data_IF_777377328632
#
_entry.id   IF_777377328632
#
_cell.length_a   1.000
_cell.length_b   1.000
_cell.length_c   1.000
_cell.angle_alpha   90.00
_cell.angle_beta   90.00
_cell.angle_gamma   90.00
#
_symmetry.space_group_name_H-M   'P 1'
#
loop_
_entity.id
_entity.type
_entity.pdbx_description
1 polymer ?
#
# COMPACT_ATOMS: atom_id res chain seq x y z
N UNK A 1 21.41 32.47 15.05
CA UNK A 1 22.89 32.81 15.18
C UNK A 1 23.68 31.56 14.69
N UNK A 2 24.32 31.24 13.76
CA UNK A 2 24.93 29.83 13.74
C UNK A 2 26.33 29.25 14.63
N UNK A 3 25.97 28.43 15.64
CA UNK A 3 27.07 27.64 16.06
C UNK A 3 28.29 28.11 15.29
N UNK A 4 29.38 28.80 16.39
CA UNK A 4 30.65 28.72 15.67
C UNK A 4 31.50 27.25 15.70
N UNK A 5 31.16 26.43 16.59
CA UNK A 5 31.54 24.91 16.13
C UNK A 5 30.64 24.46 15.09
N UNK A 6 29.38 24.28 14.61
CA UNK A 6 29.40 23.73 13.60
C UNK A 6 30.02 24.64 11.61
N UNK A 7 30.01 26.14 12.20
CA UNK A 7 30.88 26.71 11.38
C UNK A 7 32.02 26.21 11.18
N UNK A 8 33.20 26.30 11.69
CA UNK A 8 34.28 25.51 11.45
C UNK A 8 34.07 24.00 11.42
N UNK A 9 32.85 23.30 11.59
CA UNK A 9 33.23 21.67 10.73
C UNK A 9 32.62 21.88 9.47
N UNK A 10 31.71 22.97 8.88
CA UNK A 10 31.45 22.85 8.04
C UNK A 10 32.67 23.33 6.70
N UNK A 11 33.53 24.26 7.35
CA UNK A 11 34.37 24.62 6.97
C UNK A 11 35.57 23.94 6.35
N UNK A 12 36.55 23.15 7.71
CA UNK A 12 37.23 21.56 7.34
C UNK A 12 36.01 20.75 6.27
N UNK A 13 35.01 20.32 6.82
CA UNK A 13 34.55 19.75 6.04
C UNK A 13 34.69 20.25 4.48
N UNK A 14 34.61 21.11 3.99
CA UNK A 14 34.60 22.19 2.50
C UNK A 14 35.95 21.86 2.18
N UNK A 15 37.35 21.64 2.94
CA UNK A 15 38.65 22.12 3.18
C UNK A 15 39.10 20.86 2.30
N UNK A 16 38.31 19.60 2.23
CA UNK A 16 38.18 17.81 2.19
C UNK A 16 38.37 17.07 3.67
N UNK A 17 38.43 18.00 4.80
CA UNK A 17 37.76 16.90 6.04
C UNK A 17 36.65 16.21 6.24
N UNK A 18 36.30 15.54 5.78
CA UNK A 18 34.76 15.01 5.69
C UNK A 18 34.43 14.44 7.23
N UNK A 19 35.60 13.99 8.00
CA UNK A 19 35.25 13.71 9.50
C UNK A 19 34.56 14.95 9.89
N UNK A 20 35.23 16.09 9.78
CA UNK A 20 34.55 17.31 10.37
C UNK A 20 32.70 16.97 10.19
N UNK A 21 32.50 16.36 8.95
CA UNK A 21 31.20 16.29 9.24
C UNK A 21 30.10 15.97 10.21
N UNK A 22 30.84 14.70 10.95
CA UNK A 22 30.21 14.30 11.99
C UNK A 22 29.85 15.22 12.91
N UNK A 23 30.70 16.08 13.53
CA UNK A 23 30.21 17.52 14.02
C UNK A 23 29.10 18.17 13.87
N UNK A 24 28.56 18.21 12.14
CA UNK A 24 27.43 18.83 11.89
C UNK A 24 26.10 17.82 11.93
N UNK A 25 26.55 16.45 11.50
CA UNK A 25 25.55 15.66 11.84
C UNK A 25 24.90 15.75 13.39
N UNK A 26 25.96 16.08 14.13
CA UNK A 26 25.52 15.44 15.79
C UNK A 26 24.98 16.87 16.65
N UNK A 27 25.07 18.02 16.04
CA UNK A 27 24.23 19.27 16.43
C UNK A 27 22.93 19.35 15.54
N UNK A 28 22.73 19.16 14.38
CA UNK A 28 21.70 18.91 14.07
C UNK A 28 20.50 17.55 13.86
N UNK A 29 21.49 16.14 13.93
CA UNK A 29 20.27 15.14 14.22
C UNK A 29 19.22 15.50 14.99
N UNK A 30 18.94 15.42 16.09
CA UNK A 30 17.81 15.66 17.12
C UNK A 30 16.96 16.62 16.09
N UNK A 31 17.03 18.03 16.07
CA UNK A 31 16.30 19.17 15.24
C UNK A 31 15.37 18.17 14.40
N UNK A 32 16.37 17.62 13.18
CA UNK A 32 16.10 17.47 11.68
C UNK A 32 14.68 16.03 12.42
N UNK A 33 15.13 14.84 13.21
CA UNK A 33 14.62 13.94 13.60
C UNK A 33 12.90 14.36 14.42
N UNK A 34 13.52 15.56 14.85
CA UNK A 34 12.02 15.72 15.33
C UNK A 34 11.11 16.52 14.31
N UNK A 35 11.82 17.04 13.63
CA UNK A 35 11.15 17.68 12.11
C UNK A 35 10.44 16.66 11.45
N UNK A 36 11.08 15.58 11.21
CA UNK A 36 10.64 14.72 10.35
C UNK A 36 9.50 13.66 10.98
N UNK A 37 9.97 13.45 12.29
CA UNK A 37 8.82 12.61 12.94
C UNK A 37 7.51 13.28 13.58
N UNK A 38 7.37 14.73 12.94
CA UNK A 38 5.92 15.19 13.63
C UNK A 38 5.12 14.83 11.76
N UNK A 39 6.23 14.61 11.09
CA UNK A 39 5.32 14.24 9.08
C UNK A 39 5.48 12.75 9.04
N UNK A 40 6.46 11.88 9.42
CA UNK A 40 6.69 10.27 8.75
C UNK A 40 5.57 9.51 9.41
N UNK A 41 5.10 8.28 8.92
CA UNK A 41 4.25 7.46 9.86
C UNK A 41 4.92 6.52 10.75
N UNK A 42 6.52 6.13 10.60
CA UNK A 42 7.06 5.34 11.14
C UNK A 42 8.12 5.24 11.53
N UNK A 43 9.07 5.37 12.77
CA UNK A 43 10.38 5.20 13.09
C UNK A 43 11.39 5.31 11.97
N UNK A 44 10.94 4.18 11.28
CA UNK A 44 11.90 3.52 10.46
C UNK A 44 12.23 4.75 9.11
N UNK A 45 11.04 5.20 8.55
CA UNK A 45 10.79 6.44 7.92
C UNK A 45 11.82 7.68 8.13
N UNK A 46 11.92 7.73 9.35
CA UNK A 46 12.27 8.73 9.98
C UNK A 46 13.89 8.27 10.03
N UNK A 47 14.45 7.75 10.17
CA UNK A 47 16.06 7.29 9.99
C UNK A 47 15.88 7.13 8.88
N UNK A 48 15.91 6.41 7.57
CA UNK A 48 15.82 6.56 6.17
C UNK A 48 15.97 8.34 5.85
N UNK A 49 14.95 9.05 5.88
CA UNK A 49 14.92 10.79 5.29
C UNK A 49 15.85 11.09 6.19
N UNK A 50 16.09 11.16 7.79
CA UNK A 50 17.28 11.66 8.11
C UNK A 50 18.77 11.45 7.47
N UNK A 51 19.29 9.98 7.58
CA UNK A 51 20.05 9.98 6.80
C UNK A 51 20.04 10.42 5.36
N UNK A 52 19.17 10.03 4.47
CA UNK A 52 19.46 10.76 3.46
C UNK A 52 19.51 12.45 3.03
N UNK A 53 18.77 12.62 4.03
CA UNK A 53 18.92 14.57 4.25
C UNK A 53 20.68 14.73 4.18
N UNK A 54 20.96 13.90 5.62
CA UNK A 54 22.52 14.29 5.58
C UNK A 54 23.63 13.60 4.80
N UNK A 55 22.89 12.25 3.71
CA UNK A 55 24.00 12.41 2.81
C UNK A 55 23.69 13.40 1.85
N UNK A 56 22.49 14.03 1.15
CA UNK A 56 22.43 15.21 0.00
C UNK A 56 23.00 16.05 0.99
N UNK A 57 22.69 16.85 1.79
CA UNK A 57 23.37 18.36 2.07
C UNK A 57 24.72 17.88 2.48
N UNK A 58 25.22 16.89 3.01
CA UNK A 58 27.25 16.65 2.20
C UNK A 58 27.51 16.96 1.11
N UNK A 59 26.62 16.42 -0.60
CA UNK A 59 27.19 16.25 -1.41
C UNK A 59 27.11 17.99 -2.28
N UNK A 60 25.91 18.36 -1.30
CA UNK A 60 25.42 19.88 -1.62
C UNK A 60 25.83 21.26 -0.70
N UNK A 61 26.67 20.63 0.32
CA UNK A 61 27.29 21.28 1.02
C UNK A 61 27.79 22.60 1.09
N UNK A 62 28.96 22.89 -0.53
CA UNK A 62 29.57 23.63 -1.03
C UNK A 62 28.04 24.79 -1.56
N UNK A 63 26.88 24.34 -1.83
CA UNK A 63 26.08 25.11 -2.22
C UNK A 63 25.35 25.73 -0.87
N UNK A 64 25.61 25.53 0.00
CA UNK A 64 25.24 26.31 1.00
C UNK A 64 25.46 27.77 1.06
N UNK A 65 24.59 28.45 1.78
CA UNK A 65 24.92 30.15 1.67
C UNK A 65 24.23 30.71 2.68
N UNK A 66 25.20 31.38 3.72
CA UNK A 66 24.53 31.53 4.87
C UNK A 66 24.13 33.27 4.54
N UNK A 67 23.62 34.16 3.63
CA UNK A 67 23.07 35.19 2.89
C UNK A 67 21.96 34.57 2.28
N UNK A 68 21.61 33.44 2.03
CA UNK A 68 20.55 33.23 1.65
C UNK A 68 19.88 32.32 2.54
N UNK A 69 20.43 32.11 3.27
CA UNK A 69 19.11 31.71 4.86
C UNK A 69 19.94 30.55 5.93
N UNK A 70 19.63 30.71 6.93
CA UNK A 70 19.78 29.52 8.20
C UNK A 70 20.40 28.05 7.57
N UNK A 71 21.35 27.61 8.28
CA UNK A 71 21.61 25.90 7.75
C UNK A 71 20.96 25.02 8.00
N UNK A 72 19.73 25.51 9.19
CA UNK A 72 18.74 24.49 9.88
C UNK A 72 17.46 24.71 8.67
N UNK A 73 17.26 25.83 8.34
CA UNK A 73 16.31 26.57 7.33
C UNK A 73 16.79 25.15 5.75
N UNK A 74 17.82 25.32 5.58
CA UNK A 74 18.28 24.91 4.04
C UNK A 74 18.17 23.42 4.24
N UNK A 75 18.85 22.31 5.47
CA UNK A 75 18.47 21.41 5.79
C UNK A 75 17.15 20.47 5.74
N UNK A 76 16.47 21.47 6.42
CA UNK A 76 15.09 21.27 6.34
C UNK A 76 14.24 21.36 5.00
N UNK A 77 14.72 22.20 4.36
CA UNK A 77 14.31 22.20 2.89
C UNK A 77 14.84 20.76 1.89
N UNK A 78 16.18 20.25 1.99
CA UNK A 78 15.99 19.44 1.49
C UNK A 78 15.68 18.07 2.03
N UNK A 79 15.24 17.86 3.44
CA UNK A 79 14.34 16.83 4.12
C UNK A 79 12.79 16.80 3.74
N UNK A 80 12.34 18.33 3.51
CA UNK A 80 11.13 18.35 2.72
C UNK A 80 10.74 18.21 1.67
N UNK A 81 11.93 18.21 0.40
CA UNK A 81 11.93 17.66 -0.91
C UNK A 81 11.61 16.04 -0.74
N UNK A 82 12.40 15.53 0.31
CA UNK A 82 12.48 14.27 0.10
C UNK A 82 11.28 13.61 0.70
N UNK A 83 11.13 14.30 1.58
CA UNK A 83 9.41 13.84 1.87
C UNK A 83 8.40 13.70 0.78
N UNK A 84 8.55 15.09 -0.05
CA UNK A 84 6.84 14.97 -1.28
C UNK A 84 7.38 13.83 -2.05
N UNK A 85 8.75 13.87 -2.29
CA UNK A 85 9.41 12.68 -3.11
C UNK A 85 8.66 11.00 -2.22
N UNK A 86 8.85 10.92 -1.52
CA UNK A 86 7.95 9.79 -0.77
C UNK A 86 6.79 9.36 -0.91
N UNK A 87 6.01 10.37 -0.55
CA UNK A 87 4.59 10.78 -0.71
C UNK A 87 3.93 10.86 -2.22
N UNK A 88 4.58 11.11 -3.27
CA UNK A 88 4.44 11.41 -4.61
C UNK A 88 4.51 9.77 -5.06
N UNK A 89 5.47 8.86 -4.32
CA UNK A 89 5.65 7.77 -4.88
C UNK A 89 4.53 6.77 -4.55
N UNK A 90 4.59 6.94 -3.22
CA UNK A 90 3.15 6.56 -2.35
C UNK A 90 1.99 6.28 -2.92
N UNK A 91 1.75 7.74 -3.83
CA UNK A 91 0.10 7.99 -4.10
C UNK A 91 0.49 6.92 -5.60
N UNK A 92 1.57 7.25 -6.53
CA UNK A 92 1.94 6.44 -7.66
C UNK A 92 1.79 4.80 -7.34
N UNK A 93 2.12 4.26 -6.22
CA UNK A 93 2.32 2.99 -6.10
C UNK A 93 1.16 2.47 -5.81
N UNK A 94 0.17 2.94 -4.60
CA UNK A 94 -1.27 3.02 -4.09
C UNK A 94 -2.76 3.12 -5.72
N UNK A 95 -1.78 3.82 -6.20
CA UNK A 95 -2.40 4.31 -7.84
C UNK A 95 -2.42 2.95 -8.75
N UNK A 96 -1.11 2.39 -8.57
CA UNK A 96 -0.69 1.14 -9.37
C UNK A 96 -1.71 0.02 -8.86
N UNK A 97 -1.03 -0.02 -7.29
CA UNK A 97 -1.92 -1.80 -6.83
C UNK A 97 -3.64 -1.23 -7.06
N UNK A 98 -4.37 0.15 -6.82
CA UNK A 98 -5.67 0.05 -7.01
C UNK A 98 -5.66 -0.74 -8.29
N UNK A 99 -5.14 0.05 -9.64
CA UNK A 99 -5.47 -0.61 -10.82
C UNK A 99 -5.20 -2.11 -11.20
N UNK A 100 -3.96 -2.49 -10.19
CA UNK A 100 -4.01 -4.15 -10.08
C UNK A 100 -5.47 -5.02 -9.47
N UNK A 101 -5.90 -4.66 -8.43
CA UNK A 101 -6.88 -4.66 -7.74
C UNK A 101 -8.08 -4.60 -8.60
N UNK A 102 -8.02 -3.87 -9.48
CA UNK A 102 -9.30 -3.33 -10.45
C UNK A 102 -9.16 -4.20 -11.63
N UNK A 103 -8.11 -4.46 -12.12
CA UNK A 103 -7.78 -5.75 -13.49
C UNK A 103 -8.00 -6.82 -12.88
N UNK A 104 -7.89 -7.29 -11.58
CA UNK A 104 -7.75 -8.47 -11.05
C UNK A 104 -9.64 -9.20 -10.86
N UNK A 105 -10.18 -7.63 -9.88
CA UNK A 105 -11.49 -8.36 -10.01
C UNK A 105 -12.44 -7.89 -11.41
N UNK A 106 -11.70 -7.81 -12.29
CA UNK A 106 -12.40 -7.56 -14.00
C UNK A 106 -12.42 -8.87 -14.25
N UNK A 107 -10.96 -9.55 -14.61
CA UNK A 107 -10.82 -11.14 -15.00
C UNK A 107 -11.27 -11.60 -14.20
N UNK A 108 -11.68 -11.64 -12.76
CA UNK A 108 -12.71 -13.08 -11.84
C UNK A 108 -14.13 -12.66 -12.54
N UNK A 109 -14.75 -11.11 -12.83
CA UNK A 109 -16.18 -11.10 -13.08
C UNK A 109 -16.09 -11.70 -14.65
N UNK A 110 -14.92 -11.62 -15.10
CA UNK A 110 -15.37 -12.38 -16.80
C UNK A 110 -15.17 -13.54 -16.34
N UNK A 111 -14.51 -14.31 -15.71
CA UNK A 111 -14.28 -15.92 -16.04
C UNK A 111 -15.80 -15.93 -14.73
N UNK A 112 -16.07 -15.49 -13.96
CA UNK A 112 -17.18 -16.10 -13.84
C UNK A 112 -18.99 -15.58 -14.95
N UNK A 113 -18.40 -14.97 -15.33
CA UNK A 113 -19.14 -14.33 -16.96
C UNK A 113 -19.17 -15.82 -17.50
N UNK A 114 -18.51 -16.00 -18.05
CA UNK A 114 -18.01 -17.66 -18.90
C UNK A 114 -18.43 -18.79 -18.37
N UNK A 115 -19.05 -18.64 -17.04
CA UNK A 115 -19.69 -19.98 -16.16
C UNK A 115 -21.31 -19.92 -16.56
N UNK A 116 -21.70 -18.31 -16.69
CA UNK A 116 -23.27 -18.34 -16.84
C UNK A 116 -24.02 -18.38 -17.87
N UNK A 117 -23.13 -18.98 -18.81
CA UNK A 117 -23.50 -19.81 -20.00
C UNK A 117 -24.11 -21.13 -19.71
N UNK A 118 -23.24 -22.11 -18.71
CA UNK A 118 -23.31 -22.83 -18.25
C UNK A 118 -24.66 -23.08 -17.07
N UNK A 119 -24.76 -22.14 -16.19
CA UNK A 119 -26.18 -21.75 -15.71
C UNK A 119 -26.79 -21.53 -16.13
N UNK A 120 -27.13 -20.59 -17.04
CA UNK A 120 -28.50 -20.34 -17.95
C UNK A 120 -28.98 -21.64 -18.30
N UNK A 121 -28.21 -22.35 -18.94
CA UNK A 121 -28.49 -23.54 -20.01
C UNK A 121 -28.84 -24.74 -19.05
N UNK A 122 -28.33 -24.98 -17.39
CA UNK A 122 -28.64 -25.31 -16.46
C UNK A 122 -30.15 -25.10 -16.08
N UNK A 123 -30.70 -23.64 -16.02
CA UNK A 123 -31.49 -23.26 -15.83
C UNK A 123 -32.83 -23.47 -16.73
N UNK A 124 -32.65 -23.51 -18.05
CA UNK A 124 -33.23 -23.73 -19.18
C UNK A 124 -33.69 -25.23 -18.98
N UNK A 125 -33.04 -25.81 -18.74
CA UNK A 125 -33.07 -27.55 -18.36
C UNK A 125 -34.07 -28.22 -17.16
N UNK A 126 -33.47 -26.84 -16.35
CA UNK A 126 -34.59 -27.13 -14.64
C UNK A 126 -36.12 -26.73 -15.32
N UNK A 127 -36.28 -25.48 -16.16
CA UNK A 127 -37.28 -25.00 -16.58
C UNK A 127 -38.52 -26.05 -17.34
N UNK A 128 -37.57 -27.27 -18.01
CA UNK A 128 -38.32 -28.38 -18.84
C UNK A 128 -38.63 -29.31 -18.04
N UNK A 129 -38.32 -29.46 -16.76
CA UNK A 129 -38.67 -30.31 -15.50
C UNK A 129 -40.15 -30.39 -15.56
N UNK A 130 -41.30 -31.42 -15.00
CA UNK A 130 -42.36 -31.49 -15.03
C UNK A 130 -42.42 -30.83 -12.98
N UNK A 131 -43.32 -30.19 -13.18
CA UNK A 131 -43.16 -29.12 -11.89
C UNK A 131 -43.22 -30.15 -10.41
N UNK A 132 -43.70 -31.45 -10.08
CA UNK A 132 -43.33 -32.52 -9.35
C UNK A 132 -41.91 -32.75 -9.21
N UNK A 133 -40.94 -32.74 -9.86
CA UNK A 133 -39.59 -32.88 -10.29
C UNK A 133 -38.93 -31.77 -9.55
N UNK A 134 -39.23 -30.38 -10.31
CA UNK A 134 -38.56 -29.29 -9.72
C UNK A 134 -38.35 -28.69 -8.76
N UNK A 135 -39.87 -29.45 -7.61
CA UNK A 135 -39.99 -28.83 -6.77
C UNK A 135 -39.66 -29.78 -5.89
N UNK A 136 -39.21 -31.34 -5.84
CA UNK A 136 -38.45 -32.12 -5.25
C UNK A 136 -36.88 -31.61 -5.14
N UNK A 137 -36.15 -31.26 -6.11
CA UNK A 137 -34.82 -30.75 -6.62
C UNK A 137 -34.58 -29.41 -5.75
N UNK A 138 -35.45 -28.51 -5.59
CA UNK A 138 -35.46 -26.83 -4.85
C UNK A 138 -35.50 -28.02 -3.52
N UNK A 139 -36.44 -28.48 -3.21
CA UNK A 139 -36.54 -29.23 -1.47
C UNK A 139 -35.41 -29.53 -1.43
N UNK A 140 -34.38 -30.66 -1.64
CA UNK A 140 -33.48 -31.14 -1.80
C UNK A 140 -32.01 -30.29 -1.74
N UNK A 141 -31.77 -29.04 -2.62
CA UNK A 141 -30.74 -28.48 -2.97
C UNK A 141 -30.65 -27.08 -1.88
N UNK A 142 -31.96 -26.28 -1.88
CA UNK A 142 -32.67 -25.45 -1.28
C UNK A 142 -32.48 -25.69 0.05
N UNK A 143 -33.21 -26.59 0.58
CA UNK A 143 -33.82 -26.29 2.00
C UNK A 143 -33.21 -27.63 2.50
N UNK A 144 -32.17 -28.67 1.86
CA UNK A 144 -31.13 -29.43 2.20
C UNK A 144 -31.86 -31.14 2.99
N UNK A 145 -33.40 -30.90 2.45
CA UNK A 145 -33.89 -32.28 3.54
C UNK A 145 -33.52 -33.27 2.89
N UNK A 146 -33.44 -34.37 3.24
CA UNK A 146 -32.41 -35.83 3.31
C UNK A 146 -33.49 -36.65 2.53
N UNK A 147 -33.15 -37.29 1.66
CA UNK A 147 -33.61 -38.08 0.41
C UNK A 147 -34.60 -38.86 0.68
N UNK A 148 -34.78 -39.76 2.68
CA UNK A 148 -35.77 -40.68 2.81
C UNK A 148 -37.50 -39.71 2.99
N UNK A 149 -37.09 -38.36 3.22
CA UNK A 149 -38.31 -37.54 3.56
C UNK A 149 -38.71 -37.18 2.21
N UNK A 150 -38.24 -36.82 1.19
CA UNK A 150 -38.53 -36.73 -0.08
C UNK A 150 -39.17 -37.72 -0.90
N UNK A 151 -38.56 -38.80 -0.35
CA UNK A 151 -39.74 -40.29 -1.21
C UNK A 151 -40.54 -40.62 -0.42
N UNK A 152 -41.33 -40.31 0.76
CA UNK A 152 -42.47 -40.27 1.42
C UNK A 152 -43.23 -38.83 0.84
N UNK A 153 -42.92 -37.76 0.70
CA UNK A 153 -43.68 -36.72 -0.09
C UNK A 153 -44.38 -37.11 -1.31
N UNK A 154 -43.45 -38.48 -2.17
CA UNK A 154 -44.22 -38.37 -3.13
C UNK A 154 -44.82 -39.80 -3.78
N UNK A 155 -44.81 -40.60 -2.61
CA UNK A 155 -45.49 -42.20 -2.28
C UNK A 155 -45.05 -42.92 -3.35
N UNK A 156 -44.03 -43.00 -3.68
CA UNK A 156 -42.99 -44.04 -4.34
C UNK A 156 -42.06 -44.51 -3.59
N UNK A 157 -41.69 -45.55 -3.30
CA UNK A 157 -40.77 -46.83 -3.14
C UNK A 157 -39.37 -46.40 -3.91
N UNK A 158 -38.55 -45.90 -2.65
CA UNK A 158 -37.01 -45.55 -3.03
C UNK A 158 -35.84 -46.63 -3.69
N UNK A 159 -36.14 -47.25 -4.73
CA UNK A 159 -35.55 -48.03 -5.85
C UNK A 159 -35.43 -47.62 -6.82
N UNK A 160 -35.75 -46.17 -7.07
CA UNK A 160 -35.04 -45.58 -8.65
C UNK A 160 -34.52 -44.62 -8.10
N UNK A 161 -33.10 -44.32 -7.17
CA UNK A 161 -32.63 -43.34 -7.46
C UNK A 161 -30.87 -43.64 -7.86
#
# INVERSE_FOLDING_TARGET
MMDPEVASAIAATLSGDTEAYAGVVRSFDDELRAFLARRCANAAAVDDLCQDTFVIAFQRLAQFSADKGSFPGWLKGIARNLLMQQVEARARDAERLGRLERFEIARVRDLLAHDDSRLAGLQGCLAKLPPAYRDLLDRRYRDELPVRELADALQRTATWV
#
